data_IF_777929343230
#
_entry.id   IF_777929343230
#
_cell.length_a   1.000
_cell.length_b   1.000
_cell.length_c   1.000
_cell.angle_alpha   90.00
_cell.angle_beta   90.00
_cell.angle_gamma   90.00
#
_symmetry.space_group_name_H-M   'P 1'
#
loop_
_entity.id
_entity.type
_entity.pdbx_description
1 polymer ?
#
# COMPACT_ATOMS: atom_id res chain seq x y z
N UNK A 1 -21.10 24.84 -4.93
CA UNK A 1 -20.52 23.69 -5.44
C UNK A 1 -20.76 23.48 -7.02
N UNK A 2 -19.30 23.90 -7.81
CA UNK A 2 -19.42 23.83 -9.51
C UNK A 2 -20.19 22.34 -9.39
N UNK A 3 -20.89 22.36 -10.43
CA UNK A 3 -21.45 20.97 -11.10
C UNK A 3 -20.37 20.96 -11.97
N UNK A 4 -19.73 19.71 -11.58
CA UNK A 4 -18.17 19.10 -12.98
C UNK A 4 -19.31 18.67 -13.45
N UNK A 5 -19.19 19.15 -14.95
CA UNK A 5 -20.27 18.81 -16.42
C UNK A 5 -19.80 17.63 -16.57
N UNK A 6 -20.91 16.77 -17.02
CA UNK A 6 -20.56 15.10 -17.52
C UNK A 6 -19.87 15.46 -18.29
N UNK A 7 -19.10 16.37 -19.62
CA UNK A 7 -18.38 16.14 -20.17
C UNK A 7 -16.77 15.87 -19.83
N UNK A 8 -16.43 16.80 -18.71
CA UNK A 8 -15.18 16.75 -18.47
C UNK A 8 -14.84 15.05 -17.42
N UNK A 9 -16.29 14.44 -16.94
CA UNK A 9 -16.05 13.19 -16.53
C UNK A 9 -16.25 12.00 -17.24
N UNK A 10 -16.85 12.13 -18.53
CA UNK A 10 -16.21 11.16 -19.54
C UNK A 10 -14.65 11.37 -20.42
N UNK A 11 -14.45 12.71 -20.40
CA UNK A 11 -13.01 12.70 -21.23
C UNK A 11 -11.72 12.04 -20.07
N UNK A 12 -11.85 12.44 -18.15
CA UNK A 12 -11.40 11.53 -17.66
C UNK A 12 -11.30 10.24 -17.62
N UNK A 13 -12.42 9.59 -17.76
CA UNK A 13 -12.60 8.35 -17.80
C UNK A 13 -11.79 7.63 -18.94
N UNK A 14 -11.89 8.17 -19.89
CA UNK A 14 -11.28 7.84 -21.36
C UNK A 14 -9.72 7.76 -20.93
N UNK A 15 -9.18 9.36 -20.55
CA UNK A 15 -7.85 9.42 -20.22
C UNK A 15 -7.59 8.21 -19.57
N UNK A 16 -8.07 7.68 -18.55
CA UNK A 16 -7.63 6.92 -17.74
C UNK A 16 -7.76 4.92 -18.46
N UNK A 17 -8.54 4.95 -19.30
CA UNK A 17 -8.92 4.08 -19.95
C UNK A 17 -7.22 3.88 -20.91
N UNK A 18 -6.92 4.62 -21.75
CA UNK A 18 -6.13 5.26 -22.57
C UNK A 18 -4.77 4.69 -21.77
N UNK A 19 -4.55 4.83 -20.79
CA UNK A 19 -3.27 4.79 -19.91
C UNK A 19 -3.35 3.55 -19.22
N UNK A 20 -4.61 2.75 -19.31
CA UNK A 20 -4.67 1.31 -18.64
C UNK A 20 -3.77 0.63 -20.25
N UNK A 21 -4.50 0.89 -20.80
CA UNK A 21 -4.36 0.19 -22.49
C UNK A 21 -2.56 0.42 -22.51
N UNK A 22 -2.28 1.60 -22.72
CA UNK A 22 -0.48 2.00 -22.36
C UNK A 22 0.11 0.87 -21.55
N UNK A 23 -0.52 0.66 -20.22
CA UNK A 23 0.38 -0.06 -19.17
C UNK A 23 0.10 -1.46 -19.49
N UNK A 24 -0.76 -1.79 -19.90
CA UNK A 24 -1.35 -3.17 -20.41
C UNK A 24 -0.13 -4.06 -21.45
N UNK A 25 0.17 -3.40 -22.18
CA UNK A 25 1.67 -3.10 -23.47
C UNK A 25 2.53 -2.95 -22.90
N UNK A 26 2.99 -2.21 -21.47
CA UNK A 26 4.44 -1.99 -21.23
C UNK A 26 4.96 -3.54 -20.92
N UNK A 27 6.29 -3.95 -21.80
CA UNK A 27 6.96 -5.14 -21.62
C UNK A 27 8.20 -4.85 -21.87
N UNK A 28 8.99 -5.81 -21.53
CA UNK A 28 10.77 -5.51 -21.01
C UNK A 28 11.10 -4.82 -19.67
N UNK A 29 12.40 -5.18 -18.80
CA UNK A 29 12.95 -4.71 -17.88
C UNK A 29 12.73 -3.17 -17.54
N UNK A 30 13.21 -2.25 -18.87
CA UNK A 30 13.58 -1.04 -18.57
C UNK A 30 12.06 -0.02 -19.21
N UNK A 31 11.00 -0.73 -19.68
CA UNK A 31 9.93 0.06 -19.18
C UNK A 31 8.62 -0.32 -18.02
N UNK A 32 9.07 -1.70 -17.39
CA UNK A 32 8.45 -2.14 -16.74
C UNK A 32 9.23 -1.34 -15.06
N UNK A 33 10.24 -1.01 -15.18
CA UNK A 33 10.95 -0.35 -14.15
C UNK A 33 10.60 0.81 -14.25
N UNK A 34 10.21 1.86 -15.00
CA UNK A 34 9.94 3.19 -15.27
C UNK A 34 8.46 3.03 -15.00
N UNK A 35 7.83 2.32 -15.38
CA UNK A 35 6.33 2.42 -14.96
C UNK A 35 6.28 2.02 -13.59
N UNK A 36 6.71 1.28 -12.62
CA UNK A 36 6.70 0.78 -11.54
C UNK A 36 7.06 2.00 -10.80
N UNK A 37 8.57 2.89 -11.21
CA UNK A 37 9.10 3.91 -10.61
C UNK A 37 8.10 5.15 -10.94
N UNK A 38 7.26 5.20 -11.76
CA UNK A 38 6.56 6.26 -12.17
C UNK A 38 5.01 6.27 -11.00
N UNK A 39 4.57 4.98 -10.76
CA UNK A 39 3.24 5.12 -9.84
C UNK A 39 3.85 5.29 -8.61
N UNK A 40 5.04 5.35 -8.25
CA UNK A 40 5.57 5.57 -6.83
C UNK A 40 6.54 6.93 -6.59
N UNK A 41 5.94 7.37 -7.54
CA UNK A 41 6.55 9.41 -7.67
C UNK A 41 5.02 10.03 -6.90
N UNK A 42 5.16 10.40 -5.93
CA UNK A 42 4.20 11.28 -4.77
C UNK A 42 3.73 12.65 -6.29
N UNK A 43 2.33 12.88 -6.37
CA UNK A 43 2.30 13.60 -7.34
C UNK A 43 2.48 15.27 -6.81
N UNK A 44 3.00 16.08 -7.75
CA UNK A 44 3.66 17.27 -6.94
C UNK A 44 5.01 17.34 -6.60
N UNK A 45 5.68 15.71 -6.69
CA UNK A 45 7.10 16.45 -5.97
C UNK A 45 8.00 15.83 -6.95
N UNK A 46 8.34 17.14 -7.40
CA UNK A 46 9.80 17.90 -8.34
C UNK A 46 11.00 17.03 -8.27
N UNK A 47 11.48 16.79 -7.05
CA UNK A 47 12.60 16.10 -6.48
C UNK A 47 12.65 14.59 -7.14
N UNK A 48 11.42 14.40 -6.52
CA UNK A 48 11.73 12.51 -6.60
C UNK A 48 11.04 12.34 -8.55
N UNK A 49 10.12 13.59 -8.66
CA UNK A 49 10.59 13.44 -10.03
C UNK A 49 11.09 13.87 -11.21
N UNK A 50 12.46 14.40 -10.53
CA UNK A 50 13.96 14.43 -11.05
C UNK A 50 14.52 13.24 -11.05
N UNK A 51 14.55 12.45 -10.28
CA UNK A 51 15.00 11.00 -9.82
C UNK A 51 15.14 10.04 -10.14
N UNK A 52 13.23 10.04 -10.71
CA UNK A 52 12.96 9.30 -12.11
C UNK A 52 13.54 9.58 -13.16
N UNK A 53 13.33 10.96 -13.51
CA UNK A 53 13.47 11.37 -15.16
C UNK A 53 15.30 10.53 -15.26
N UNK A 54 16.10 10.65 -13.94
CA UNK A 54 18.08 10.28 -14.37
C UNK A 54 17.95 8.56 -14.18
N UNK A 55 16.65 8.03 -13.33
CA UNK A 55 16.81 6.45 -13.23
C UNK A 55 15.91 5.91 -14.67
N UNK A 56 15.18 6.74 -15.53
CA UNK A 56 14.50 6.29 -16.58
C UNK A 56 14.83 6.53 -18.13
N UNK A 57 16.38 7.68 -18.10
CA UNK A 57 17.45 7.99 -19.25
C UNK A 57 17.01 7.51 -20.04
N UNK A 58 17.71 6.24 -20.68
CA UNK A 58 17.77 5.28 -21.05
C UNK A 58 16.56 4.69 -21.59
N UNK A 59 15.19 4.85 -21.24
CA UNK A 59 14.16 4.41 -21.71
C UNK A 59 13.44 5.14 -22.48
N UNK A 60 13.02 4.66 -24.11
CA UNK A 60 12.67 5.06 -24.54
C UNK A 60 11.09 5.19 -24.35
N UNK A 61 10.18 6.51 -24.25
CA UNK A 61 9.27 6.48 -24.33
C UNK A 61 9.09 6.64 -22.90
N UNK A 62 9.81 6.97 -21.75
CA UNK A 62 9.46 6.87 -20.39
C UNK A 62 8.45 8.31 -20.27
N UNK A 63 8.82 9.34 -20.81
CA UNK A 63 8.06 10.17 -20.09
C UNK A 63 6.39 10.56 -20.38
N UNK A 64 5.88 10.09 -21.80
CA UNK A 64 4.72 9.16 -22.04
C UNK A 64 4.22 8.37 -21.33
N UNK A 65 4.73 7.55 -20.89
CA UNK A 65 4.48 6.28 -19.72
C UNK A 65 4.06 7.34 -18.33
N UNK A 66 4.94 8.05 -18.13
CA UNK A 66 4.24 8.85 -17.00
C UNK A 66 3.40 9.95 -16.94
N UNK A 67 3.51 10.43 -18.04
CA UNK A 67 2.28 11.23 -18.51
C UNK A 67 0.72 10.28 -18.63
N UNK A 68 1.14 8.90 -18.65
CA UNK A 68 -0.19 8.33 -18.66
C UNK A 68 -0.70 7.91 -17.55
N UNK A 69 0.50 7.38 -16.61
CA UNK A 69 0.47 7.10 -15.19
C UNK A 69 -0.32 8.29 -14.22
N UNK A 70 0.10 9.64 -14.55
CA UNK A 70 -0.65 10.47 -14.27
C UNK A 70 -1.89 10.97 -14.14
N UNK A 71 -2.54 10.15 -15.39
CA UNK A 71 -3.81 10.16 -16.34
C UNK A 71 -4.88 9.22 -15.00
N UNK A 72 -4.23 7.91 -14.70
CA UNK A 72 -4.60 6.90 -14.33
C UNK A 72 -5.97 7.41 -12.37
N UNK A 73 -6.99 6.91 -12.51
CA UNK A 73 -7.42 7.14 -11.09
C UNK A 73 -6.38 6.78 -10.11
N UNK A 74 -6.29 7.60 -8.65
CA UNK A 74 -5.36 6.74 -7.21
C UNK A 74 -5.71 5.48 -7.16
N UNK A 75 -7.36 4.92 -7.56
CA UNK A 75 -7.90 3.53 -6.93
C UNK A 75 -6.92 3.06 -7.91
N UNK A 76 -6.64 2.99 -9.18
CA UNK A 76 -6.16 2.39 -10.44
C UNK A 76 -4.45 2.03 -9.86
N UNK A 77 -3.85 3.12 -9.44
CA UNK A 77 -2.25 2.58 -9.16
C UNK A 77 -2.10 1.57 -8.92
N UNK A 78 -2.41 1.20 -7.53
CA UNK A 78 -1.89 0.25 -6.73
C UNK A 78 -2.09 -1.07 -7.53
N UNK A 79 -3.85 -1.50 -7.70
CA UNK A 79 -3.76 -2.64 -8.37
C UNK A 79 -2.65 -2.79 -9.88
N UNK A 80 -2.21 -1.84 -10.63
CA UNK A 80 -1.43 -1.57 -11.81
C UNK A 80 -0.24 -2.17 -11.27
N UNK A 81 0.25 -1.28 -9.37
CA UNK A 81 1.93 -1.77 -9.30
C UNK A 81 1.79 -3.40 -9.21
N UNK A 82 0.91 -4.11 -8.92
CA UNK A 82 0.92 -5.20 -8.22
C UNK A 82 0.87 -5.85 -9.65
N UNK A 83 0.14 -6.09 -10.99
CA UNK A 83 0.34 -6.94 -11.99
C UNK A 83 1.91 -6.17 -12.56
N UNK A 84 2.49 -4.97 -12.64
CA UNK A 84 3.67 -4.82 -13.18
C UNK A 84 4.79 -5.49 -12.32
N UNK A 85 4.48 -5.49 -10.76
CA UNK A 85 5.52 -6.28 -10.17
C UNK A 85 5.45 -7.92 -10.06
N UNK A 86 4.35 -8.36 -10.61
CA UNK A 86 4.11 -9.72 -11.23
C UNK A 86 5.17 -9.75 -12.47
N UNK A 87 5.18 -8.94 -13.75
CA UNK A 87 5.66 -9.02 -14.66
C UNK A 87 7.57 -8.59 -14.85
N UNK A 88 7.49 -8.29 -13.75
CA UNK A 88 8.76 -7.82 -13.49
C UNK A 88 9.72 -8.91 -12.18
N UNK A 89 8.90 -9.90 -11.85
CA UNK A 89 9.42 -10.60 -11.31
C UNK A 89 9.95 -12.15 -12.52
N UNK A 90 9.16 -11.87 -13.50
CA UNK A 90 9.57 -13.25 -14.28
C UNK A 90 11.07 -12.55 -15.30
N UNK A 91 11.05 -11.14 -14.52
CA UNK A 91 12.37 -11.46 -15.72
C UNK A 91 14.02 -11.09 -14.47
N UNK A 92 15.31 -10.86 -15.58
CA UNK A 92 16.24 -11.12 -14.50
C UNK A 92 16.54 -10.92 -13.22
N UNK A 93 17.35 -10.94 -12.72
CA UNK A 93 17.63 -11.25 -11.15
C UNK A 93 18.22 -9.55 -11.30
N UNK A 94 19.09 -9.29 -12.17
CA UNK A 94 20.08 -8.19 -11.89
C UNK A 94 18.86 -7.22 -12.51
N UNK A 95 17.74 -7.42 -13.43
CA UNK A 95 17.10 -6.34 -13.49
C UNK A 95 15.91 -5.99 -12.29
N UNK A 96 15.55 -7.42 -11.57
CA UNK A 96 15.13 -6.77 -10.32
C UNK A 96 15.71 -6.33 -9.52
N UNK A 97 17.02 -6.73 -9.01
CA UNK A 97 17.90 -5.80 -8.00
C UNK A 97 17.82 -4.08 -8.66
N UNK A 98 18.69 -3.91 -10.35
CA UNK A 98 18.42 -2.65 -10.28
C UNK A 98 17.02 -1.96 -10.10
N UNK A 99 16.28 -2.30 -10.12
CA UNK A 99 14.65 -1.60 -10.16
C UNK A 99 14.75 -1.24 -8.39
N UNK A 100 14.79 -2.63 -7.88
CA UNK A 100 15.01 -2.08 -6.52
C UNK A 100 15.76 -1.15 -5.74
N UNK A 101 17.07 -0.94 -6.54
CA UNK A 101 18.28 -0.04 -6.20
C UNK A 101 17.43 1.42 -6.61
N UNK A 102 16.95 1.38 -7.90
CA UNK A 102 16.54 2.78 -8.47
C UNK A 102 15.44 2.66 -7.37
N UNK A 103 14.54 1.81 -6.99
CA UNK A 103 13.04 2.52 -6.24
C UNK A 103 13.73 3.26 -5.07
N UNK A 104 14.81 2.75 -4.50
CA UNK A 104 15.68 3.02 -2.90
C UNK A 104 16.07 4.95 -3.38
N UNK A 105 16.33 5.23 -4.84
CA UNK A 105 16.82 6.40 -5.28
C UNK A 105 15.77 7.61 -5.16
N UNK A 106 15.15 6.78 -5.88
CA UNK A 106 13.50 7.96 -5.70
C UNK A 106 13.37 7.91 -4.76
N UNK A 107 12.86 7.56 -3.99
CA UNK A 107 12.32 7.39 -2.29
C UNK A 107 12.78 7.97 -1.76
N UNK A 108 14.46 8.06 -1.73
CA UNK A 108 15.49 8.88 -1.17
C UNK A 108 15.60 10.46 -1.16
N UNK A 109 15.34 10.42 -2.71
CA UNK A 109 15.34 12.13 -3.55
C UNK A 109 14.35 12.94 -2.34
N UNK A 110 13.66 12.21 -2.38
CA UNK A 110 12.45 13.46 -1.09
C UNK A 110 13.13 14.08 0.44
N UNK A 111 14.46 13.50 0.69
CA UNK A 111 14.53 13.53 1.90
C UNK A 111 13.85 13.13 3.07
N UNK A 112 12.76 12.63 2.85
CA UNK A 112 11.73 12.44 4.17
C UNK A 112 10.81 11.17 3.33
N UNK A 113 10.97 10.20 4.45
CA UNK A 113 10.14 8.48 3.59
C UNK A 113 8.57 8.93 4.72
N UNK A 114 7.61 9.18 3.33
CA UNK A 114 6.15 8.36 4.11
C UNK A 114 6.12 7.12 4.43
N UNK A 115 4.77 7.06 5.77
CA UNK A 115 4.40 5.74 5.87
C UNK A 115 4.23 4.49 5.05
N UNK A 116 3.38 5.66 3.81
CA UNK A 116 3.16 4.67 2.44
C UNK A 116 4.18 4.17 1.38
N UNK A 117 5.52 5.13 1.79
CA UNK A 117 6.67 4.45 1.07
C UNK A 117 7.28 3.39 1.71
N UNK A 118 7.19 2.93 3.04
CA UNK A 118 7.34 1.79 3.51
C UNK A 118 7.09 0.35 3.36
N UNK A 119 5.52 0.97 3.39
CA UNK A 119 4.46 -0.40 2.85
C UNK A 119 5.25 -0.62 1.30
N UNK A 120 4.97 0.14 0.71
CA UNK A 120 5.43 -0.33 -0.90
C UNK A 120 7.08 -0.95 -1.17
N UNK A 121 8.25 -0.03 -0.31
CA UNK A 121 9.47 -0.67 -0.31
C UNK A 121 9.12 -2.05 0.59
N UNK A 122 8.96 -2.58 1.49
CA UNK A 122 8.74 -3.90 1.56
C UNK A 122 7.85 -4.89 1.04
N UNK A 123 6.64 -4.18 0.24
CA UNK A 123 6.15 -5.16 -0.85
C UNK A 123 7.07 -5.35 -2.32
N UNK A 124 7.41 -4.29 -2.45
CA UNK A 124 8.67 -4.47 -3.45
C UNK A 124 10.13 -5.41 -2.64
N UNK A 125 10.29 -5.18 -1.86
CA UNK A 125 11.43 -6.58 -1.25
C UNK A 125 10.83 -7.48 -1.42
N UNK A 126 9.71 -7.68 -0.68
CA UNK A 126 8.59 -9.05 -0.82
C UNK A 126 8.81 -9.74 -2.16
N UNK A 127 8.41 -8.92 -3.23
CA UNK A 127 8.09 -9.64 -4.32
C UNK A 127 9.21 -10.04 -5.48
N UNK A 128 10.26 -8.90 -5.44
CA UNK A 128 11.22 -8.76 -6.02
C UNK A 128 12.91 -9.11 -5.65
N UNK A 129 12.50 -9.66 -4.43
CA UNK A 129 13.86 -9.86 -3.47
C UNK A 129 14.28 -11.32 -3.72
N UNK A 130 15.45 -12.00 -3.28
CA UNK A 130 15.32 -13.19 -3.06
C UNK A 130 14.47 -13.77 -2.06
N UNK A 131 13.89 -15.03 -2.32
CA UNK A 131 12.93 -15.82 -1.10
C UNK A 131 13.32 -15.60 0.04
N UNK A 132 13.37 -14.48 0.95
CA UNK A 132 13.21 -15.22 2.48
C UNK A 132 12.24 -16.36 3.19
N UNK A 133 12.45 -17.32 3.18
CA UNK A 133 11.33 -18.35 3.58
C UNK A 133 11.08 -17.76 5.32
N UNK A 134 10.33 -17.39 5.15
CA UNK A 134 9.55 -17.00 6.56
C UNK A 134 9.23 -18.33 7.41
N UNK A 135 10.03 -18.67 8.45
CA UNK A 135 9.73 -20.49 9.12
C UNK A 135 8.52 -19.78 9.73
N UNK A 136 7.21 -20.34 9.30
CA UNK A 136 6.16 -20.72 9.92
C UNK A 136 6.08 -20.47 11.25
N UNK A 137 5.68 -19.78 11.81
CA UNK A 137 5.36 -20.87 13.71
C UNK A 137 4.42 -22.09 13.17
N UNK A 138 5.21 -23.15 13.67
CA UNK A 138 4.45 -24.74 14.03
C UNK A 138 2.97 -24.51 14.88
N UNK A 139 2.23 -23.44 15.15
CA UNK A 139 1.39 -22.68 15.98
C UNK A 139 0.71 -23.15 15.76
N UNK A 140 -0.15 -24.60 16.48
CA UNK A 140 -1.07 -25.55 16.73
C UNK A 140 -2.47 -24.41 16.65
N UNK A 141 -2.98 -24.76 16.00
CA UNK A 141 -4.61 -23.96 15.48
C UNK A 141 -5.00 -23.13 17.11
N UNK A 142 -4.76 -21.96 16.90
CA UNK A 142 -4.98 -20.93 18.12
C UNK A 142 -5.57 -19.75 17.48
N UNK A 143 -6.83 -19.83 18.05
CA UNK A 143 -7.96 -18.67 18.43
C UNK A 143 -7.52 -17.38 17.96
N UNK A 144 -7.68 -16.76 17.08
CA UNK A 144 -6.75 -15.57 16.97
C UNK A 144 -7.09 -14.55 18.28
N UNK A 145 -8.07 -14.79 19.29
CA UNK A 145 -8.59 -13.90 20.17
C UNK A 145 -7.55 -14.49 21.08
N UNK A 146 -6.92 -15.54 21.44
CA UNK A 146 -6.11 -15.83 22.35
C UNK A 146 -4.97 -15.90 22.04
N UNK A 147 -4.38 -14.91 20.90
CA UNK A 147 -2.77 -14.73 20.89
C UNK A 147 -1.89 -14.80 21.61
N UNK A 148 -0.62 -15.04 21.70
CA UNK A 148 0.10 -14.81 23.15
C UNK A 148 0.16 -13.71 23.20
N UNK A 149 1.18 -13.05 24.00
CA UNK A 149 1.61 -11.50 24.29
C UNK A 149 2.80 -11.02 23.07
N UNK A 150 3.70 -11.68 22.54
CA UNK A 150 4.43 -11.52 22.08
C UNK A 150 3.87 -11.19 20.52
N UNK A 151 2.99 -12.30 19.92
CA UNK A 151 1.59 -11.69 18.57
C UNK A 151 1.28 -10.93 18.78
N UNK A 152 0.31 -10.38 19.82
CA UNK A 152 0.11 -9.27 20.56
C UNK A 152 0.01 -8.08 20.38
N UNK A 153 1.52 -8.19 20.31
CA UNK A 153 2.49 -6.93 20.74
C UNK A 153 2.84 -6.26 19.35
N UNK A 154 3.30 -7.49 18.05
CA UNK A 154 3.61 -7.71 16.75
C UNK A 154 2.53 -6.91 16.47
N UNK A 155 0.83 -7.30 16.28
CA UNK A 155 -0.46 -6.66 15.90
C UNK A 155 -0.05 -5.31 16.37
N UNK A 156 0.11 -4.92 17.91
CA UNK A 156 -0.05 -3.78 18.02
C UNK A 156 1.41 -2.62 17.35
N UNK A 157 2.41 -3.06 17.09
CA UNK A 157 3.30 -2.49 16.36
C UNK A 157 3.05 -2.40 15.48
N UNK A 158 2.03 -3.27 14.54
CA UNK A 158 1.82 -3.07 13.11
C UNK A 158 0.23 -1.91 12.90
N UNK A 159 -0.60 -2.33 13.76
CA UNK A 159 -1.39 -1.35 13.91
C UNK A 159 -1.23 0.04 14.09
N UNK A 160 -0.25 0.41 15.40
CA UNK A 160 0.25 1.53 15.57
C UNK A 160 1.25 2.24 14.45
N UNK A 161 1.85 1.19 13.62
CA UNK A 161 2.50 2.04 12.21
C UNK A 161 1.81 2.61 11.33
N UNK A 162 0.49 2.15 11.25
CA UNK A 162 -0.76 2.08 10.29
C UNK A 162 -1.83 3.19 10.52
N UNK A 163 -1.90 3.32 11.89
CA UNK A 163 -2.62 4.39 12.78
C UNK A 163 -2.17 5.76 11.83
N UNK A 164 -0.99 6.00 11.19
CA UNK A 164 -0.46 7.31 10.69
C UNK A 164 -1.22 7.73 9.59
N UNK A 165 -1.79 6.33 8.81
CA UNK A 165 -2.11 6.14 7.76
C UNK A 165 -3.84 5.97 7.61
N UNK A 166 -4.38 5.43 9.01
CA UNK A 166 -5.94 4.63 8.70
C UNK A 166 -6.24 4.91 10.10
N UNK A 167 -7.43 5.95 10.16
CA UNK A 167 -8.60 6.45 8.72
C UNK A 167 -8.17 8.38 8.68
N UNK A 168 -7.25 8.20 7.43
CA UNK A 168 -7.00 9.77 6.74
C UNK A 168 -7.20 10.27 5.90
N UNK A 169 -8.52 10.87 5.90
CA UNK A 169 -8.85 11.87 5.24
C UNK A 169 -8.94 13.31 5.89
N UNK A 170 -7.49 14.52 5.75
CA UNK A 170 -7.07 15.17 6.24
C UNK A 170 -7.48 16.34 5.54
N UNK A 171 -8.45 17.15 5.57
CA UNK A 171 -8.81 18.48 5.45
C UNK A 171 -8.43 19.22 5.26
N UNK A 172 -7.84 20.09 4.28
CA UNK A 172 -7.07 21.69 4.19
C UNK A 172 -7.57 22.53 5.35
N UNK A 173 -7.88 21.96 6.59
CA UNK A 173 -7.76 22.86 7.59
C UNK A 173 -6.41 22.48 8.77
N UNK A 174 -6.40 23.89 9.21
CA UNK A 174 -5.47 24.46 10.32
C UNK A 174 -5.01 23.16 11.26
N UNK A 175 -5.98 22.60 11.94
CA UNK A 175 -6.40 21.59 12.82
C UNK A 175 -5.93 20.19 12.34
N UNK A 176 -5.91 19.88 10.32
CA UNK A 176 -5.91 18.65 10.24
C UNK A 176 -4.95 17.58 10.69
N UNK A 177 -3.44 18.14 11.24
CA UNK A 177 -2.93 16.78 11.53
C UNK A 177 -2.92 16.10 13.54
N UNK A 178 -3.48 17.39 13.88
CA UNK A 178 -4.05 16.55 15.16
C UNK A 178 -4.87 15.95 15.31
N UNK A 179 -6.32 16.14 14.39
CA UNK A 179 -7.36 15.54 14.34
C UNK A 179 -7.08 14.07 13.86
N UNK A 180 -6.35 14.02 12.50
CA UNK A 180 -5.59 12.91 12.09
C UNK A 180 -4.96 11.84 12.76
N UNK A 181 -4.04 12.64 13.61
CA UNK A 181 -3.74 11.77 14.88
C UNK A 181 -4.50 10.74 16.14
N UNK A 182 -5.86 12.05 15.91
CA UNK A 182 -6.80 11.23 17.17
C UNK A 182 -7.49 10.04 16.42
N UNK A 183 -7.72 10.46 15.08
CA UNK A 183 -8.65 9.10 14.45
C UNK A 183 -7.89 7.75 14.29
N UNK A 184 -6.50 8.90 13.82
CA UNK A 184 -5.71 7.22 13.81
C UNK A 184 -5.97 6.20 15.23
N UNK A 185 -5.35 6.77 16.58
CA UNK A 185 -5.18 6.30 17.50
C UNK A 185 -7.27 5.68 17.67
N UNK A 186 -8.19 6.28 17.55
CA UNK A 186 -8.93 5.75 17.77
C UNK A 186 -9.72 4.24 17.04
N UNK A 187 -8.94 4.33 15.74
CA UNK A 187 -8.79 3.60 14.85
C UNK A 187 -8.09 2.37 15.55
N UNK A 188 -6.43 2.59 16.40
CA UNK A 188 -5.66 2.06 16.82
C UNK A 188 -6.87 0.85 17.84
N UNK A 189 -7.04 1.84 18.60
CA UNK A 189 -7.99 0.76 19.55
C UNK A 189 -8.76 -0.13 19.32
N UNK A 190 -9.69 0.41 18.12
CA UNK A 190 -11.05 -0.50 17.59
C UNK A 190 -10.23 -1.30 16.99
N UNK A 191 -9.16 -1.42 16.36
CA UNK A 191 -8.04 -2.84 15.64
C UNK A 191 -7.92 -3.34 16.95
N UNK A 192 -7.74 -2.93 18.11
CA UNK A 192 -7.00 -4.08 19.10
C UNK A 192 -8.23 -4.52 20.66
N UNK A 193 -9.43 -3.93 20.10
CA UNK A 193 -10.39 -4.28 21.32
C UNK A 193 -10.37 -5.77 21.31
N UNK A 194 -10.15 -6.58 20.05
CA UNK A 194 -10.47 -8.06 20.81
C UNK A 194 -9.43 -9.05 21.77
N UNK A 195 -8.45 -7.97 22.07
CA UNK A 195 -7.47 -8.56 22.75
C UNK A 195 -7.39 -8.09 24.25
N UNK A 196 -7.99 -6.64 24.16
CA UNK A 196 -8.29 -5.99 25.94
C UNK A 196 -8.98 -6.84 26.99
N UNK A 197 -9.56 -8.08 26.53
CA UNK A 197 -9.96 -9.10 27.74
C UNK A 197 -8.59 -9.85 28.44
N UNK A 198 -7.78 -10.22 27.34
CA UNK A 198 -6.91 -11.15 27.62
C UNK A 198 -5.27 -11.09 28.15
N UNK A 199 -5.00 -9.26 27.81
CA UNK A 199 -4.01 -9.06 27.09
C UNK A 199 -3.44 -7.41 27.55
N UNK A 200 -2.77 -7.07 28.01
CA UNK A 200 -2.38 -5.50 28.01
C UNK A 200 -2.12 -5.09 27.02
N UNK A 201 -2.88 -4.07 26.18
CA UNK A 201 -2.81 -3.53 25.31
C UNK A 201 -1.70 -2.05 24.78
N UNK A 202 -0.79 -2.31 24.84
CA UNK A 202 0.27 -0.95 24.61
C UNK A 202 -0.44 0.08 23.82
N UNK A 203 0.17 1.34 24.23
CA UNK A 203 0.09 2.38 23.66
C UNK A 203 -0.01 2.09 22.03
N UNK A 204 -0.70 3.34 21.89
CA UNK A 204 -0.30 3.51 20.35
C UNK A 204 0.80 4.38 20.04
N UNK A 205 2.00 3.75 19.88
CA UNK A 205 2.85 4.23 19.82
C UNK A 205 3.80 3.66 18.22
N UNK A 206 4.02 4.55 17.21
CA UNK A 206 4.28 3.87 16.08
C UNK A 206 5.89 3.66 16.11
N UNK A 207 6.29 1.96 15.87
CA UNK A 207 7.67 1.33 15.37
C UNK A 207 8.30 2.40 14.76
N UNK A 208 9.94 1.95 15.08
CA UNK A 208 11.03 3.09 13.75
C UNK A 208 10.95 1.68 12.70
N UNK A 209 12.15 1.64 12.16
CA UNK A 209 11.94 1.09 10.60
C UNK A 209 12.15 -0.39 10.95
N UNK A 210 12.89 -0.68 11.93
CA UNK A 210 13.23 -2.11 12.14
C UNK A 210 12.20 -2.81 12.63
N UNK A 211 11.47 -2.08 13.83
CA UNK A 211 10.67 -2.74 14.72
C UNK A 211 9.24 -3.32 13.70
N UNK A 212 9.23 -2.41 12.95
CA UNK A 212 8.01 -2.28 11.54
C UNK A 212 8.50 -3.89 11.14
N UNK A 213 9.76 -3.95 10.48
CA UNK A 213 10.01 -4.93 9.74
C UNK A 213 9.73 -6.55 10.63
N UNK A 214 10.42 -6.61 11.63
CA UNK A 214 10.14 -7.55 13.08
C UNK A 214 8.38 -8.00 13.39
N UNK A 215 8.10 -6.72 13.42
CA UNK A 215 6.57 -6.92 13.77
C UNK A 215 5.80 -7.70 11.96
N UNK A 216 6.08 -7.31 11.03
CA UNK A 216 5.50 -7.90 10.05
C UNK A 216 5.97 -9.25 10.15
N UNK A 217 7.57 -9.45 10.31
CA UNK A 217 7.50 -10.99 9.84
C UNK A 217 6.96 -11.68 11.12
N UNK A 218 7.05 -11.69 12.21
CA UNK A 218 5.75 -12.53 13.43
C UNK A 218 4.49 -12.29 12.49
N UNK A 219 3.74 -10.95 11.96
CA UNK A 219 2.54 -11.46 11.48
C UNK A 219 2.76 -12.49 10.37
N UNK A 220 3.70 -12.10 9.64
CA UNK A 220 3.72 -13.02 8.63
C UNK A 220 3.59 -14.82 8.80
N UNK A 221 4.08 -14.98 10.54
CA UNK A 221 4.80 -16.39 10.70
C UNK A 221 3.24 -16.78 11.39
N UNK A 222 2.25 -15.77 11.43
CA UNK A 222 1.13 -16.36 12.33
C UNK A 222 0.22 -17.45 11.10
N UNK A 223 -0.77 -18.36 11.91
CA UNK A 223 -1.11 -19.14 10.61
C UNK A 223 -2.17 -18.50 9.49
N UNK A 224 -2.32 -19.34 8.33
CA UNK A 224 -2.71 -18.89 6.95
C UNK A 224 -3.90 -18.40 7.15
N UNK A 225 -4.74 -18.69 7.98
CA UNK A 225 -6.09 -19.36 8.44
C UNK A 225 -6.52 -17.42 8.94
N UNK A 226 -5.50 -17.33 9.90
CA UNK A 226 -5.14 -16.17 10.96
C UNK A 226 -5.40 -14.59 10.11
N UNK A 227 -4.27 -14.52 8.90
CA UNK A 227 -4.16 -13.20 8.41
C UNK A 227 -4.96 -12.60 7.70
N UNK A 228 -6.20 -13.42 7.20
CA UNK A 228 -7.47 -13.04 6.42
C UNK A 228 -8.30 -12.44 7.33
N UNK A 229 -8.74 -13.11 8.80
CA UNK A 229 -9.50 -12.50 9.92
C UNK A 229 -8.67 -11.45 10.16
N UNK A 230 -7.80 -11.21 10.76
CA UNK A 230 -6.74 -10.37 11.26
C UNK A 230 -7.15 -8.79 9.87
N UNK A 231 -6.62 -9.03 8.93
CA UNK A 231 -6.77 -8.04 7.71
C UNK A 231 -8.12 -7.69 8.00
N UNK A 232 -9.42 -8.61 7.59
CA UNK A 232 -10.48 -8.10 7.38
C UNK A 232 -10.91 -7.14 9.27
N UNK A 233 -10.54 -8.00 10.16
CA UNK A 233 -10.92 -6.48 11.40
C UNK A 233 -10.56 -5.54 11.13
N UNK A 234 -8.92 -5.63 10.99
CA UNK A 234 -8.34 -3.82 10.11
C UNK A 234 -9.71 -3.24 9.02
N UNK A 235 -9.88 -3.81 8.28
CA UNK A 235 -10.72 -2.83 7.54
C UNK A 235 -12.05 -2.38 8.35
N UNK A 236 -12.33 -3.72 9.23
CA UNK A 236 -14.17 -3.52 9.89
C UNK A 236 -13.98 -2.25 10.37
N UNK A 237 -12.92 -2.27 11.42
CA UNK A 237 -12.70 -1.41 12.32
C UNK A 237 -12.13 0.52 11.39
N UNK A 238 -11.14 0.54 10.37
CA UNK A 238 -11.19 1.40 9.25
C UNK A 238 -12.70 2.05 8.96
N UNK A 239 -13.36 1.36 8.39
CA UNK A 239 -14.52 1.27 7.98
C UNK A 239 -15.99 2.26 9.07
N UNK A 240 -15.71 1.80 10.35
CA UNK A 240 -16.57 2.17 11.60
C UNK A 240 -15.88 3.53 11.69
N UNK A 241 -14.25 4.14 11.85
CA UNK A 241 -13.98 5.49 12.02
C UNK A 241 -13.70 6.25 10.81
N UNK A 242 -14.23 5.92 9.61
CA UNK A 242 -14.76 6.84 8.04
C UNK A 242 -15.73 7.62 8.05
N UNK A 243 -15.49 8.03 7.51
CA UNK A 243 -16.78 9.33 7.63
C UNK A 243 -17.55 8.51 6.06
N UNK A 244 -18.58 8.44 6.64
CA UNK A 244 -19.74 7.64 5.41
C UNK A 244 -19.57 6.60 5.46
N UNK A 245 -18.65 5.75 6.25
CA UNK A 245 -18.32 4.11 6.07
C UNK A 245 -17.85 3.86 4.44
N UNK A 246 -17.14 4.94 4.46
CA UNK A 246 -16.10 4.86 3.13
C UNK A 246 -14.74 5.28 3.46
N UNK A 247 -13.59 3.98 2.93
CA UNK A 247 -12.08 4.60 3.08
C UNK A 247 -11.69 5.35 2.47
N UNK A 248 -10.78 6.57 2.27
CA UNK A 248 -9.69 7.34 1.78
C UNK A 248 -9.09 5.88 0.64
N UNK A 249 -8.42 6.93 -0.14
CA UNK A 249 -7.71 6.33 -1.18
C UNK A 249 -6.48 5.65 -0.20
N UNK A 250 -5.57 6.40 0.62
CA UNK A 250 -4.83 5.88 1.31
C UNK A 250 -4.77 5.35 2.31
N UNK A 251 -6.04 5.48 2.83
CA UNK A 251 -6.45 3.90 3.57
C UNK A 251 -6.69 2.98 3.11
N UNK A 252 -7.46 2.68 2.08
CA UNK A 252 -7.23 1.64 1.40
C UNK A 252 -6.33 1.03 1.06
N UNK A 253 -5.41 1.84 0.26
CA UNK A 253 -4.23 1.39 -0.36
C UNK A 253 -2.90 1.25 0.80
N UNK A 254 -3.00 1.17 1.69
CA UNK A 254 -2.47 1.24 3.05
C UNK A 254 -2.77 -0.30 3.58
N UNK A 255 -4.33 -0.80 3.57
CA UNK A 255 -4.55 -2.03 4.12
C UNK A 255 -4.58 -2.86 2.76
N UNK A 256 -4.88 -2.64 1.98
CA UNK A 256 -4.32 -3.37 0.46
C UNK A 256 -2.72 -4.06 0.30
N UNK A 257 -1.97 -3.15 0.57
CA UNK A 257 -0.43 -3.52 0.94
C UNK A 257 -0.42 -4.09 1.94
N UNK A 258 -1.21 -4.25 2.91
CA UNK A 258 -0.93 -4.71 4.68
C UNK A 258 -1.30 -6.15 4.06
N UNK A 259 -2.65 -6.48 3.15
CA UNK A 259 -2.86 -7.84 2.72
C UNK A 259 -2.13 -8.36 1.89
N UNK A 260 -1.58 -7.88 0.92
CA UNK A 260 -0.63 -8.15 -0.05
C UNK A 260 1.02 -8.83 0.62
N UNK A 261 1.31 -7.92 1.78
CA UNK A 261 2.10 -7.92 2.65
C UNK A 261 2.29 -9.44 3.56
N UNK A 262 0.86 -9.54 4.28
CA UNK A 262 0.83 -10.75 4.87
C UNK A 262 0.05 -12.10 3.84
N UNK A 263 0.08 -11.81 2.33
CA UNK A 263 -0.11 -13.05 1.76
C UNK A 263 -1.93 -13.35 1.82
N UNK A 264 -1.90 -12.51 1.99
CA UNK A 264 -3.84 -12.66 2.49
C UNK A 264 -5.30 -12.25 1.19
N UNK A 265 -5.59 -12.73 1.30
CA UNK A 265 -6.58 -12.04 0.27
C UNK A 265 -7.56 -10.93 0.47
N UNK A 266 -7.96 -10.06 -0.03
CA UNK A 266 -8.68 -9.11 0.03
C UNK A 266 -10.10 -8.87 0.57
N UNK A 267 -10.24 -8.69 1.82
CA UNK A 267 -11.29 -8.65 2.39
C UNK A 267 -12.27 -7.50 1.15
N UNK A 268 -13.84 -8.11 1.28
CA UNK A 268 -14.86 -7.78 0.23
C UNK A 268 -15.18 -6.31 0.19
N UNK A 269 -15.16 -5.82 1.06
CA UNK A 269 -15.48 -3.99 1.72
C UNK A 269 -14.47 -3.28 1.08
N UNK A 270 -12.97 -3.63 1.14
CA UNK A 270 -12.01 -3.38 0.70
C UNK A 270 -11.45 -3.81 -1.05
N UNK A 271 -12.34 -4.82 -1.19
CA UNK A 271 -12.00 -4.95 -3.05
C UNK A 271 -13.27 -4.12 -3.49
N UNK A 272 -14.04 -3.96 -2.98
CA UNK A 272 -15.53 -2.61 -3.87
C UNK A 272 -14.79 -1.51 -3.83
N UNK A 273 -13.61 -0.67 -2.95
CA UNK A 273 -13.08 -0.04 -3.51
C UNK A 273 -12.54 0.21 -4.98
N UNK A 274 -11.79 -1.05 -4.65
CA UNK A 274 -11.10 -0.69 -6.48
C UNK A 274 -11.99 -1.44 -7.18
N UNK A 275 -12.91 -1.99 -7.29
CA UNK A 275 -14.23 -2.81 -8.05
C UNK A 275 -14.21 -1.79 -9.42
N UNK A 276 -14.45 -0.23 -9.43
CA UNK A 276 -14.50 0.47 -10.69
C UNK A 276 -12.74 0.83 -11.44
N UNK A 277 -11.98 0.42 -10.85
CA UNK A 277 -10.42 0.43 -10.87
C UNK A 277 -9.81 -0.78 -11.97
N UNK A 278 -10.65 -1.91 -11.22
CA UNK A 278 -10.40 -3.51 -11.83
C UNK A 278 -11.00 -3.70 -13.56
N UNK A 279 -12.30 -3.06 -13.52
CA UNK A 279 -12.92 -2.96 -15.05
C UNK A 279 -11.41 -2.64 -15.99
N UNK A 280 -10.18 -1.54 -15.41
CA UNK A 280 -9.27 -1.54 -16.11
C UNK A 280 -8.09 -2.29 -16.38
N UNK A 281 -8.15 -3.46 -15.52
CA UNK A 281 -6.97 -4.71 -15.76
C UNK A 281 -7.15 -5.68 -16.97
N UNK A 282 -5.53 -5.84 -17.40
CA UNK A 282 -5.59 -6.99 -18.39
C UNK A 282 -6.18 -8.33 -17.56
N UNK A 283 -6.79 -9.02 -18.25
CA UNK A 283 -8.18 -10.00 -17.95
C UNK A 283 -6.36 -11.85 -17.99
#
# INVERSE_FOLDING_TARGET
MPETTPQLRDATRERGRAAADHLSRVNGAQGLQAAVLALLVPAGSRRAGRAWQVETQATTGAAALREHIDHLPLAARLPWLDVLLVRLRGQALTSRQATLEATRRVMAARGTVRPIDRLHWLLMRQRLGQASAATAHTAAQSDLSRLPPTDVLAVARYCAFLSRMVPVEAHDDANAPEVAAAAGAAWYASAMARWEPHNSIPPCAPPDSDGLVQALQELQALAWMQRPVLARDWVTAALQHSPHGRLADTAADALRLSCALLESPLPPELERHYRGAAEALPS
#
